data_IF_604692030539
#
_entry.id   IF_604692030539
#
_cell.length_a   1.000
_cell.length_b   1.000
_cell.length_c   1.000
_cell.angle_alpha   90.00
_cell.angle_beta   90.00
_cell.angle_gamma   90.00
#
_symmetry.space_group_name_H-M   'P 1'
#
loop_
_entity.id
_entity.type
_entity.pdbx_description
1 polymer ?
#
# COMPACT_ATOMS: atom_id res chain seq x y z
N UNK A 1 34.09 8.69 -1.14
CA UNK A 1 32.99 8.15 -1.71
C UNK A 1 32.34 9.06 -2.33
N UNK A 2 31.76 10.32 -1.76
CA UNK A 2 31.18 11.67 -2.77
C UNK A 2 31.88 11.64 -3.87
N UNK A 3 33.33 11.82 -3.70
CA UNK A 3 34.30 12.60 -4.53
C UNK A 3 33.47 11.45 -6.39
N UNK A 4 33.76 10.47 -6.28
CA UNK A 4 33.51 9.17 -7.04
C UNK A 4 32.46 9.38 -7.97
N UNK A 5 30.87 9.53 -6.66
CA UNK A 5 29.80 9.72 -7.21
C UNK A 5 29.37 11.40 -7.85
N UNK A 6 30.38 12.37 -7.63
CA UNK A 6 30.43 13.57 -7.79
C UNK A 6 29.84 14.21 -8.89
N UNK A 7 30.78 12.91 -9.90
CA UNK A 7 29.91 13.29 -11.61
C UNK A 7 29.10 13.14 -12.02
N UNK A 8 28.33 12.06 -11.09
CA UNK A 8 27.22 11.06 -11.48
C UNK A 8 26.02 11.82 -11.54
N UNK A 9 25.55 12.59 -9.84
CA UNK A 9 24.87 13.17 -9.50
C UNK A 9 24.75 14.76 -9.78
N UNK A 10 25.94 15.31 -10.16
CA UNK A 10 26.19 16.73 -10.51
C UNK A 10 25.16 16.65 -11.82
N UNK A 11 25.80 15.32 -12.92
CA UNK A 11 24.94 15.04 -14.45
C UNK A 11 23.55 15.52 -14.44
N UNK A 12 23.13 14.49 -12.96
CA UNK A 12 21.54 14.33 -13.07
C UNK A 12 20.89 15.38 -12.28
N UNK A 13 21.46 16.13 -11.44
CA UNK A 13 21.26 17.56 -10.46
C UNK A 13 20.84 18.36 -11.36
N UNK A 14 21.59 18.38 -12.84
CA UNK A 14 21.74 19.48 -13.97
C UNK A 14 20.61 19.51 -14.81
N UNK A 15 19.85 18.14 -14.84
CA UNK A 15 18.62 17.94 -15.49
C UNK A 15 17.21 18.37 -14.61
N UNK A 16 16.60 19.49 -15.92
CA UNK A 16 15.65 19.56 -15.14
C UNK A 16 14.42 19.18 -14.36
N UNK A 17 14.11 17.95 -14.87
CA UNK A 17 13.31 17.22 -14.58
C UNK A 17 13.69 16.44 -12.88
N UNK A 18 14.68 16.69 -12.46
CA UNK A 18 15.69 16.06 -11.41
C UNK A 18 14.62 17.07 -10.25
N UNK A 19 14.39 16.66 -9.64
CA UNK A 19 13.66 16.72 -7.84
C UNK A 19 14.15 16.85 -7.10
N UNK A 20 15.04 15.48 -6.80
CA UNK A 20 16.02 15.63 -5.73
C UNK A 20 16.75 14.30 -5.72
N UNK A 21 18.46 15.02 -5.36
CA UNK A 21 18.94 13.22 -5.31
C UNK A 21 19.27 13.39 -3.58
N UNK A 22 19.69 11.54 -3.10
CA UNK A 22 19.65 11.42 -1.82
C UNK A 22 20.74 10.65 -2.13
N UNK A 23 21.83 10.44 -0.90
CA UNK A 23 23.01 9.93 -0.71
C UNK A 23 22.82 9.08 0.52
N UNK A 24 22.85 7.64 0.23
CA UNK A 24 22.99 6.73 1.97
C UNK A 24 23.68 6.25 1.43
N UNK A 25 24.91 6.44 2.75
CA UNK A 25 25.67 4.83 3.10
C UNK A 25 25.49 3.89 3.67
N UNK A 26 26.07 3.12 3.68
CA UNK A 26 26.04 2.01 4.49
C UNK A 26 26.85 2.28 5.98
N UNK A 27 25.88 1.83 6.92
CA UNK A 27 25.95 2.35 7.85
C UNK A 27 26.26 0.65 8.66
N UNK A 28 27.66 0.51 9.50
CA UNK A 28 27.97 -0.91 10.11
C UNK A 28 26.64 -1.67 10.91
N UNK A 29 25.96 -0.72 12.01
CA UNK A 29 24.49 -1.24 12.21
C UNK A 29 23.51 -1.88 11.65
N UNK A 30 23.18 -1.33 10.08
CA UNK A 30 22.24 -1.54 9.68
C UNK A 30 22.65 -2.01 8.09
N UNK A 31 22.92 -2.92 8.06
CA UNK A 31 23.58 -4.14 6.94
C UNK A 31 22.17 -4.25 5.75
N UNK A 32 20.98 -3.86 6.28
CA UNK A 32 19.72 -3.79 5.55
C UNK A 32 19.28 -2.70 4.58
N UNK A 33 19.61 -2.11 5.06
CA UNK A 33 19.20 -0.49 4.44
C UNK A 33 19.57 -0.39 2.76
N UNK A 34 20.82 -0.79 2.83
CA UNK A 34 21.17 -0.90 1.21
C UNK A 34 21.55 -1.81 0.24
N UNK A 35 21.14 -2.99 0.43
CA UNK A 35 20.96 -4.29 -0.10
C UNK A 35 22.07 -4.71 -0.36
N UNK A 36 22.71 -4.81 0.46
CA UNK A 36 24.23 -5.04 0.56
C UNK A 36 25.28 -4.21 -0.28
N UNK A 37 24.81 -3.28 -0.52
CA UNK A 37 25.74 -1.80 -1.46
C UNK A 37 25.81 -1.26 -0.34
N UNK A 38 27.40 -0.66 -0.64
CA UNK A 38 28.12 0.48 0.06
C UNK A 38 27.65 1.40 -0.11
N UNK A 39 27.08 1.83 -0.98
CA UNK A 39 25.79 3.15 -1.18
C UNK A 39 25.23 3.35 -2.39
N UNK A 40 24.13 3.71 -1.73
CA UNK A 40 23.29 4.10 -2.43
C UNK A 40 22.79 5.45 -3.29
N UNK A 41 22.21 5.80 -4.19
CA UNK A 41 22.21 7.10 -5.03
C UNK A 41 20.71 6.86 -5.38
N UNK A 42 19.77 7.56 -4.56
CA UNK A 42 18.59 7.68 -4.91
C UNK A 42 18.39 9.20 -5.45
N UNK A 43 17.31 9.25 -6.76
CA UNK A 43 17.46 10.18 -7.84
C UNK A 43 15.77 10.29 -7.55
N UNK A 44 15.15 11.00 -7.35
CA UNK A 44 13.61 11.74 -7.59
C UNK A 44 13.72 12.32 -8.82
N UNK A 45 12.99 12.01 -10.37
CA UNK A 45 12.78 12.87 -11.14
C UNK A 45 11.39 12.97 -11.22
N UNK A 46 10.53 14.01 -12.15
CA UNK A 46 9.07 14.37 -11.99
C UNK A 46 8.58 13.41 -13.28
N UNK A 47 9.21 13.53 -14.42
CA UNK A 47 8.65 12.78 -15.55
C UNK A 47 9.85 11.82 -16.34
N UNK A 48 9.44 10.51 -16.59
CA UNK A 48 10.76 10.08 -17.32
C UNK A 48 9.89 9.18 -18.02
N UNK A 49 10.56 8.78 -19.06
CA UNK A 49 10.17 7.53 -20.11
C UNK A 49 10.54 6.08 -19.55
N UNK A 50 11.48 5.93 -19.02
CA UNK A 50 11.48 4.56 -17.88
C UNK A 50 11.07 5.48 -17.10
N UNK A 51 9.86 4.45 -15.57
CA UNK A 51 9.50 5.49 -14.37
C UNK A 51 10.39 4.76 -13.26
N UNK A 52 11.46 3.59 -13.37
CA UNK A 52 12.50 3.09 -12.75
C UNK A 52 13.32 2.57 -13.57
N UNK A 53 14.60 3.08 -13.09
CA UNK A 53 15.95 3.02 -13.78
C UNK A 53 16.89 2.73 -12.51
N UNK A 54 18.40 1.59 -13.11
CA UNK A 54 18.53 1.38 -11.98
C UNK A 54 20.12 1.28 -12.58
N UNK A 55 20.81 1.69 -12.47
CA UNK A 55 22.15 1.18 -12.47
C UNK A 55 23.13 0.88 -11.21
N UNK A 56 23.85 -0.44 -11.42
CA UNK A 56 25.04 -0.50 -10.62
C UNK A 56 26.03 -0.35 -10.93
N UNK A 57 27.22 0.04 -10.00
CA UNK A 57 28.80 -0.01 -10.28
C UNK A 57 29.86 -0.20 -9.06
N UNK A 58 30.54 -0.66 -9.88
CA UNK A 58 31.86 -1.43 -8.67
C UNK A 58 33.00 -0.31 -8.76
N UNK A 59 33.32 -0.31 -7.58
CA UNK A 59 34.93 1.08 -7.74
C UNK A 59 35.90 0.37 -6.48
N UNK A 60 37.11 -0.04 -6.77
CA UNK A 60 38.04 -0.73 -5.30
C UNK A 60 37.56 -1.90 -4.56
N UNK A 61 36.73 -2.30 -5.41
CA UNK A 61 35.19 -3.65 -4.55
C UNK A 61 34.48 -3.12 -3.62
N UNK A 62 34.16 -1.90 -3.95
CA UNK A 62 33.04 -1.01 -3.26
C UNK A 62 31.75 -1.14 -4.42
N UNK A 63 30.65 -1.67 -3.61
CA UNK A 63 29.13 -2.07 -4.60
C UNK A 63 28.44 -0.78 -4.44
N UNK A 64 28.16 0.04 -5.47
CA UNK A 64 27.11 0.85 -5.39
C UNK A 64 25.94 1.40 -6.04
N UNK A 65 24.64 0.89 -5.69
CA UNK A 65 23.58 1.61 -6.65
C UNK A 65 23.04 3.20 -6.80
N UNK A 66 22.69 3.41 -8.47
CA UNK A 66 21.76 4.14 -8.38
C UNK A 66 20.26 4.03 -9.10
N UNK A 67 19.20 4.20 -8.23
CA UNK A 67 18.17 4.26 -8.62
C UNK A 67 17.25 5.65 -8.80
N UNK A 68 16.92 5.86 -10.28
CA UNK A 68 16.25 6.70 -10.60
C UNK A 68 14.92 6.31 -10.67
N UNK A 69 13.72 6.99 -10.13
CA UNK A 69 12.45 6.82 -9.79
C UNK A 69 11.43 8.07 -10.21
N UNK A 70 10.40 8.19 -10.95
CA UNK A 70 9.72 8.82 -10.93
C UNK A 70 9.22 9.39 -9.94
N UNK A 71 8.46 10.90 -9.73
CA UNK A 71 7.73 10.76 -8.64
C UNK A 71 6.52 9.92 -8.45
N UNK A 72 5.95 9.27 -9.13
CA UNK A 72 4.35 9.02 -9.27
C UNK A 72 4.60 7.34 -8.91
N UNK A 73 6.20 6.69 -9.02
CA UNK A 73 6.44 5.24 -8.38
C UNK A 73 7.16 5.75 -6.86
N UNK A 74 7.47 6.81 -6.35
CA UNK A 74 7.85 6.91 -5.54
C UNK A 74 6.16 6.94 -4.31
N UNK A 75 5.61 7.73 -5.21
CA UNK A 75 4.47 8.31 -4.16
C UNK A 75 3.64 6.75 -3.98
N UNK A 76 3.57 6.04 -5.11
CA UNK A 76 3.12 4.69 -5.16
C UNK A 76 3.73 3.80 -4.06
N UNK A 77 5.02 3.84 -3.65
CA UNK A 77 5.75 3.32 -2.96
C UNK A 77 5.45 3.77 -1.45
N UNK A 78 4.73 5.09 -1.10
CA UNK A 78 4.81 5.39 0.32
C UNK A 78 3.07 5.47 0.50
N UNK A 79 2.39 5.09 -0.41
CA UNK A 79 0.93 4.77 -0.20
C UNK A 79 0.98 3.20 0.16
N UNK A 80 1.05 2.37 -0.42
CA UNK A 80 1.24 0.76 -0.33
C UNK A 80 2.39 0.28 1.02
N UNK A 81 3.62 1.18 1.12
CA UNK A 81 3.72 0.46 1.98
C UNK A 81 5.04 -0.68 1.22
N UNK A 82 5.36 -0.86 0.23
CA UNK A 82 6.02 -2.05 -0.19
C UNK A 82 7.49 -1.22 -0.30
N UNK A 83 7.74 -0.79 0.20
CA UNK A 83 9.29 -0.27 0.09
C UNK A 83 9.57 0.58 0.85
N UNK A 84 9.79 0.14 2.06
CA UNK A 84 10.34 0.92 3.49
C UNK A 84 11.99 1.18 3.26
N UNK A 85 12.87 0.39 2.33
CA UNK A 85 14.06 1.40 2.66
C UNK A 85 13.95 2.57 1.54
N UNK A 86 13.10 2.81 0.75
CA UNK A 86 12.78 4.17 0.29
C UNK A 86 12.36 5.64 1.44
N UNK A 87 11.70 4.63 2.52
CA UNK A 87 11.08 5.72 3.35
C UNK A 87 12.77 5.92 4.47
N UNK A 88 13.30 4.61 4.76
CA UNK A 88 14.19 5.22 5.54
C UNK A 88 15.64 5.74 4.75
N UNK A 89 15.41 5.74 3.26
CA UNK A 89 16.38 6.61 2.54
C UNK A 89 16.15 8.03 3.05
N UNK A 90 14.88 8.41 2.39
CA UNK A 90 13.96 10.00 2.45
C UNK A 90 14.72 10.59 3.86
N UNK A 91 14.68 9.20 4.92
CA UNK A 91 14.97 9.62 6.36
C UNK A 91 16.18 10.34 6.79
N UNK A 92 17.42 9.33 6.51
CA UNK A 92 18.32 9.12 7.25
C UNK A 92 19.03 9.63 6.18
N UNK A 93 18.96 9.49 5.04
CA UNK A 93 19.79 10.00 4.01
C UNK A 93 20.29 11.28 3.93
N UNK A 94 22.01 11.72 3.37
CA UNK A 94 22.10 13.02 2.93
C UNK A 94 21.59 13.30 1.55
N UNK A 95 20.56 14.48 1.98
CA UNK A 95 20.12 15.41 0.63
C UNK A 95 21.67 16.02 0.01
N UNK A 96 21.78 15.85 -1.52
CA UNK A 96 22.89 16.57 -2.07
C UNK A 96 22.11 17.55 -3.25
N UNK A 97 21.59 16.89 -3.23
CA UNK A 97 20.08 18.22 -3.96
C UNK A 97 18.62 18.39 -3.95
N UNK A 98 18.07 19.13 -3.42
CA UNK A 98 16.97 19.65 -3.38
C UNK A 98 16.15 20.82 -4.56
N UNK A 99 15.04 20.21 -5.51
CA UNK A 99 14.94 21.25 -5.93
C UNK A 99 13.48 22.06 -5.87
N UNK A 100 13.24 23.12 -5.47
CA UNK A 100 12.55 23.86 -4.74
C UNK A 100 11.64 23.14 -3.27
N UNK A 101 12.89 22.63 -2.70
CA UNK A 101 12.76 22.00 -1.04
C UNK A 101 11.58 20.52 -1.27
N UNK A 102 11.88 20.13 -2.57
CA UNK A 102 10.80 18.89 -2.46
C UNK A 102 10.72 18.07 -1.63
N UNK A 103 12.19 17.08 -1.13
CA UNK A 103 12.61 16.46 -0.11
C UNK A 103 12.48 16.90 1.38
N UNK A 104 12.26 17.97 1.50
CA UNK A 104 12.68 18.86 2.33
C UNK A 104 10.74 18.66 2.89
N UNK A 105 9.87 19.37 1.85
CA UNK A 105 8.97 19.09 2.31
C UNK A 105 7.82 17.74 1.98
N UNK A 106 8.19 16.61 1.51
CA UNK A 106 8.31 15.51 1.64
C UNK A 106 8.37 14.96 3.25
N UNK A 107 9.86 15.06 3.81
CA UNK A 107 10.21 14.37 5.18
C UNK A 107 8.96 15.17 5.87
N UNK A 108 9.03 16.63 6.15
CA UNK A 108 7.98 17.22 6.56
C UNK A 108 6.41 16.69 6.75
N UNK A 109 6.10 16.08 5.09
CA UNK A 109 4.55 15.79 5.32
C UNK A 109 4.95 14.02 5.84
N UNK A 110 5.92 13.46 6.10
CA UNK A 110 5.88 12.02 6.57
C UNK A 110 6.22 12.29 7.95
N UNK A 111 6.91 12.97 8.50
CA UNK A 111 6.81 13.08 10.33
C UNK A 111 5.93 13.98 10.59
N UNK A 112 5.20 14.79 10.46
CA UNK A 112 4.37 15.85 11.01
C UNK A 112 2.43 15.02 10.55
N UNK A 113 2.43 14.27 9.69
CA UNK A 113 1.37 13.45 9.43
C UNK A 113 1.18 11.88 9.76
N UNK A 114 0.87 11.65 11.03
CA UNK A 114 1.03 10.24 11.04
C UNK A 114 -0.33 9.61 10.23
N UNK A 115 -1.29 10.55 9.76
CA UNK A 115 -2.32 9.92 9.17
C UNK A 115 -2.29 10.41 7.65
N UNK A 116 -0.91 10.75 7.27
CA UNK A 116 -0.34 10.72 5.64
C UNK A 116 -1.02 9.53 4.52
N UNK A 117 -2.00 9.74 3.94
CA UNK A 117 -2.24 9.24 3.18
C UNK A 117 -3.10 7.75 3.90
N UNK A 118 -3.51 7.80 5.45
CA UNK A 118 -4.12 6.85 6.00
C UNK A 118 -5.49 5.74 5.55
N UNK A 119 -6.25 6.77 4.72
CA UNK A 119 -7.52 6.35 4.21
C UNK A 119 -7.16 5.67 2.72
N UNK A 120 -6.22 5.68 2.32
CA UNK A 120 -5.41 5.03 1.27
C UNK A 120 -4.88 3.58 1.36
N UNK A 121 -4.15 3.92 2.78
CA UNK A 121 -3.61 2.86 3.11
C UNK A 121 -4.25 1.76 3.90
N UNK A 122 -5.25 2.34 3.97
CA UNK A 122 -6.25 1.17 4.86
C UNK A 122 -7.21 0.82 3.91
N UNK A 123 -7.55 1.67 3.00
CA UNK A 123 -7.95 0.71 1.71
C UNK A 123 -7.38 0.05 1.22
N UNK A 124 -6.11 -0.15 0.30
CA UNK A 124 -5.62 -0.90 0.38
C UNK A 124 -5.05 -1.94 1.02
N UNK A 125 -4.88 -2.18 2.09
CA UNK A 125 -4.53 -2.97 3.22
C UNK A 125 -5.92 -4.01 3.35
N UNK A 126 -7.07 -3.15 3.50
CA UNK A 126 -8.55 -3.65 3.16
C UNK A 126 -8.15 -4.61 2.49
N UNK A 127 -8.55 -3.91 0.79
CA UNK A 127 -8.60 -5.05 -0.15
C UNK A 127 -8.15 -5.98 -0.17
N UNK A 128 -6.45 -6.04 0.34
CA UNK A 128 -5.96 -7.05 0.42
C UNK A 128 -6.16 -7.79 1.30
N UNK A 129 -6.92 -7.72 2.12
CA UNK A 129 -7.25 -8.59 3.64
C UNK A 129 -8.48 -9.36 3.01
N UNK A 130 -9.41 -8.41 2.44
CA UNK A 130 -10.45 -9.41 1.81
C UNK A 130 -10.49 -10.15 0.43
N UNK A 131 -9.19 -9.83 -0.49
CA UNK A 131 -9.24 -10.99 -1.05
C UNK A 131 -8.33 -12.16 -1.01
N UNK A 132 -7.57 -12.27 -0.13
CA UNK A 132 -6.78 -13.18 0.66
C UNK A 132 -7.78 -14.07 1.84
N UNK A 133 -8.72 -13.39 2.52
CA UNK A 133 -9.92 -14.00 3.07
C UNK A 133 -10.65 -15.17 1.95
N UNK A 134 -11.12 -14.38 0.40
CA UNK A 134 -12.16 -15.38 -0.04
C UNK A 134 -11.49 -16.09 -0.62
N UNK A 135 -9.86 -16.38 -1.11
CA UNK A 135 -9.13 -17.13 -1.67
C UNK A 135 -8.66 -18.53 -0.58
N UNK A 136 -8.52 -17.95 0.66
CA UNK A 136 -8.23 -18.88 1.48
C UNK A 136 -9.22 -19.60 2.35
N UNK A 137 -10.77 -18.82 1.97
CA UNK A 137 -12.49 -19.80 2.37
C UNK A 137 -12.63 -20.69 1.24
N UNK A 138 -12.10 -20.35 0.01
CA UNK A 138 -12.45 -21.02 -1.21
C UNK A 138 -11.63 -22.30 -0.93
N UNK A 139 -9.98 -22.32 -0.67
CA UNK A 139 -9.66 -23.82 -0.19
C UNK A 139 -9.91 -24.37 0.81
N UNK A 140 -10.41 -23.67 1.83
CA UNK A 140 -10.72 -24.15 3.01
C UNK A 140 -12.14 -24.67 2.86
N UNK A 141 -12.74 -24.35 1.95
CA UNK A 141 -14.05 -25.34 1.52
C UNK A 141 -14.04 -26.30 0.41
N UNK A 142 -12.70 -26.45 -0.19
CA UNK A 142 -12.43 -27.76 -0.69
C UNK A 142 -11.43 -28.80 -0.20
N UNK A 143 -11.65 -28.38 0.90
CA UNK A 143 -10.33 -29.56 1.70
C UNK A 143 -8.71 -28.89 1.34
N UNK A 144 -8.44 -27.78 0.35
CA UNK A 144 -7.02 -27.51 0.90
C UNK A 144 -6.82 -27.04 2.04
N UNK A 145 -6.54 -27.31 2.74
CA UNK A 145 -6.35 -26.95 4.44
C UNK A 145 -4.60 -26.24 4.09
N UNK A 146 -3.84 -26.89 3.33
CA UNK A 146 -2.33 -26.38 3.62
C UNK A 146 -2.43 -24.84 2.50
N UNK A 147 -3.00 -24.95 1.37
CA UNK A 147 -3.21 -23.71 0.35
C UNK A 147 -4.07 -22.57 1.37
N UNK A 148 -4.93 -23.25 1.95
CA UNK A 148 -6.43 -22.03 2.48
C UNK A 148 -4.93 -21.59 4.37
N UNK A 149 -3.95 -21.92 4.91
CA UNK A 149 -3.16 -21.92 5.79
C UNK A 149 -2.39 -20.83 5.36
N UNK A 150 -1.79 -21.04 3.76
CA UNK A 150 -0.96 -19.13 3.78
C UNK A 150 -1.53 -18.27 3.69
N UNK A 151 -3.44 -18.41 2.64
CA UNK A 151 -3.74 -17.09 3.05
C UNK A 151 -4.61 -16.66 4.39
N UNK A 152 -4.81 -17.64 5.25
CA UNK A 152 -4.96 -17.51 6.37
C UNK A 152 -3.68 -16.41 6.82
N UNK A 153 -2.84 -16.53 6.96
CA UNK A 153 -1.42 -16.29 7.20
C UNK A 153 -1.18 -14.48 6.84
N UNK A 154 -1.49 -14.90 4.67
CA UNK A 154 -1.57 -13.40 4.62
C UNK A 154 -2.74 -12.33 4.96
N UNK A 155 -4.03 -12.61 5.51
CA UNK A 155 -4.98 -12.52 5.99
C UNK A 155 -4.23 -11.64 7.15
N UNK A 156 -4.34 -12.42 8.20
CA UNK A 156 -3.78 -11.85 9.87
C UNK A 156 -2.32 -10.69 9.46
N UNK A 157 -1.13 -11.00 8.49
CA UNK A 157 -0.63 -9.96 8.11
C UNK A 157 -1.04 -8.43 7.37
N UNK A 158 -2.39 -8.46 6.48
CA UNK A 158 -3.01 -7.69 6.27
C UNK A 158 -3.72 -7.04 7.69
N UNK A 159 -4.53 -7.70 8.48
CA UNK A 159 -5.01 -7.30 9.82
C UNK A 159 -3.91 -6.31 10.97
N UNK A 160 -2.68 -6.95 10.98
CA UNK A 160 -1.46 -6.76 11.79
C UNK A 160 -1.61 -5.48 11.39
N UNK A 161 -0.82 -4.70 9.51
CA UNK A 161 -0.63 -4.02 9.42
C UNK A 161 -2.19 -2.78 9.13
N UNK A 162 -3.12 -3.22 9.17
CA UNK A 162 -4.43 -2.23 9.25
C UNK A 162 -4.24 -1.31 10.84
N UNK A 163 -3.57 -2.70 11.54
CA UNK A 163 -4.18 -2.20 13.35
C UNK A 163 -2.72 -1.18 13.46
N UNK A 164 -1.87 -1.36 13.14
CA UNK A 164 -0.57 -0.36 12.96
C UNK A 164 -1.11 0.72 12.21
N UNK A 165 -1.38 1.24 10.67
CA UNK A 165 -2.09 2.37 10.51
C UNK A 165 -3.00 3.36 11.00
N UNK A 166 -3.89 2.30 11.89
CA UNK A 166 -4.86 2.67 12.56
C UNK A 166 -4.62 3.40 13.54
N UNK A 167 -3.50 2.98 14.36
CA UNK A 167 -2.78 3.81 15.23
C UNK A 167 -2.20 5.08 14.90
N UNK A 168 -1.66 5.24 13.62
CA UNK A 168 -1.03 6.60 12.89
C UNK A 168 0.27 6.22 13.05
N UNK A 169 0.83 5.05 12.87
CA UNK A 169 1.88 4.43 13.05
C UNK A 169 2.41 3.67 11.28
N UNK A 170 3.34 3.94 11.38
CA UNK A 170 3.98 2.89 9.86
C UNK A 170 3.84 1.26 10.48
N UNK A 171 3.77 0.42 9.13
CA UNK A 171 3.61 -0.99 9.86
C UNK A 171 5.25 -1.10 9.73
N UNK A 172 5.95 -1.99 10.35
CA UNK A 172 7.60 -2.24 10.55
C UNK A 172 7.86 -3.76 9.86
N UNK A 173 8.84 -4.16 9.46
CA UNK A 173 9.66 -5.46 9.47
C UNK A 173 9.00 -6.48 10.35
N UNK A 174 9.15 -6.09 11.64
CA UNK A 174 8.47 -7.12 13.02
C UNK A 174 7.09 -6.36 12.96
N UNK A 175 6.12 -6.11 12.43
CA UNK A 175 4.88 -6.16 12.39
C UNK A 175 4.41 -6.44 14.21
N UNK A 176 4.57 -7.87 13.98
CA UNK A 176 4.03 -8.54 15.42
C UNK A 176 4.33 -7.90 16.96
N UNK A 177 5.42 -7.49 16.98
CA UNK A 177 5.98 -7.05 17.59
C UNK A 177 5.41 -5.67 18.22
N UNK A 178 4.80 -4.50 16.79
CA UNK A 178 3.79 -3.72 17.11
C UNK A 178 2.52 -3.95 17.95
N UNK A 179 1.91 -5.12 16.94
CA UNK A 179 0.62 -5.20 16.96
C UNK A 179 0.01 -6.23 18.26
N UNK A 180 1.47 -6.48 19.09
CA UNK A 180 1.19 -7.03 20.26
C UNK A 180 1.23 -6.32 21.23
N UNK A 181 1.51 -5.23 21.37
CA UNK A 181 1.34 -3.79 21.86
C UNK A 181 -0.07 -3.06 22.06
N UNK A 182 -0.34 -3.18 20.40
CA UNK A 182 -1.35 -1.98 20.09
C UNK A 182 -3.01 -2.86 20.10
N UNK A 183 -2.94 -3.89 19.26
CA UNK A 183 -3.71 -4.79 18.85
C UNK A 183 -3.57 -6.27 19.77
N UNK A 184 -3.47 -6.59 20.42
CA UNK A 184 -3.54 -7.78 21.62
C UNK A 184 -4.29 -8.91 20.96
N UNK A 185 -4.95 -8.65 20.40
CA UNK A 185 -6.26 -9.58 20.05
C UNK A 185 -6.14 -10.06 18.82
N UNK A 186 -6.16 -9.10 18.24
CA UNK A 186 -4.74 -9.79 16.60
C UNK A 186 -3.55 -10.33 16.59
N UNK A 187 -2.98 -10.14 17.16
CA UNK A 187 -1.73 -11.09 17.64
C UNK A 187 -2.06 -12.44 18.01
N UNK A 188 -2.96 -12.58 19.07
CA UNK A 188 -3.81 -14.33 19.97
C UNK A 188 -3.97 -14.97 18.57
N UNK A 189 -4.63 -13.92 17.54
CA UNK A 189 -5.29 -14.90 16.22
C UNK A 189 -3.75 -15.62 16.09
N UNK A 190 -3.36 -14.55 15.38
CA UNK A 190 -1.69 -15.55 14.80
C UNK A 190 -0.99 -16.76 15.78
N UNK A 191 -1.27 -16.27 17.33
CA UNK A 191 -0.50 -17.17 17.87
C UNK A 191 -1.71 -18.53 17.97
N UNK A 192 -2.56 -18.21 17.93
CA UNK A 192 -3.82 -19.33 17.79
C UNK A 192 -3.21 -20.54 16.76
N UNK A 193 -2.96 -19.75 15.52
CA UNK A 193 -3.30 -19.61 14.68
C UNK A 193 -1.90 -21.81 14.32
N UNK A 194 -0.62 -20.87 14.82
CA UNK A 194 0.79 -21.62 15.28
C UNK A 194 0.81 -22.49 16.33
N UNK A 195 0.57 -21.70 17.69
CA UNK A 195 0.74 -22.80 18.70
C UNK A 195 -0.40 -23.53 19.33
N UNK A 196 -1.60 -23.79 18.23
CA UNK A 196 -2.70 -24.37 19.17
C UNK A 196 -2.32 -25.64 18.82
N UNK A 197 -2.77 -27.03 19.84
CA UNK A 197 -2.48 -28.36 19.43
C UNK A 197 -3.72 -29.04 18.60
N UNK A 198 -4.70 -27.99 17.98
CA UNK A 198 -6.12 -28.63 17.47
C UNK A 198 -5.55 -29.06 15.81
N UNK A 199 -6.23 -29.78 15.41
CA UNK A 199 -5.71 -30.20 13.98
C UNK A 199 -5.81 -29.10 13.06
N UNK A 200 -5.24 -28.64 12.00
CA UNK A 200 -5.01 -27.91 10.99
C UNK A 200 -6.61 -27.08 10.40
N UNK A 201 -7.52 -27.94 9.60
CA UNK A 201 -8.67 -27.34 9.49
C UNK A 201 -9.93 -26.77 10.73
N UNK A 202 -9.28 -27.20 11.85
CA UNK A 202 -10.13 -26.74 13.25
C UNK A 202 -9.78 -25.25 13.62
N UNK A 203 -8.16 -25.00 13.35
CA UNK A 203 -7.95 -24.01 13.86
C UNK A 203 -8.22 -22.55 12.45
N UNK A 204 -7.67 -23.01 11.15
CA UNK A 204 -8.50 -22.54 10.12
C UNK A 204 -10.13 -22.15 10.32
N UNK A 205 -10.61 -23.02 10.60
CA UNK A 205 -12.22 -22.51 10.60
C UNK A 205 -12.33 -21.29 11.73
N UNK A 206 -11.50 -21.52 12.88
CA UNK A 206 -12.25 -20.58 13.78
C UNK A 206 -11.26 -19.28 13.35
N UNK A 207 -10.21 -19.70 12.83
CA UNK A 207 -9.44 -18.31 12.48
C UNK A 207 -10.58 -17.36 11.42
N UNK A 208 -11.25 -18.24 10.49
CA UNK A 208 -11.93 -18.01 9.42
C UNK A 208 -13.38 -17.18 10.12
N UNK A 209 -13.34 -17.31 11.17
CA UNK A 209 -14.39 -17.25 11.63
C UNK A 209 -13.89 -15.47 12.42
N UNK A 210 -13.22 -15.30 13.21
CA UNK A 210 -12.81 -14.11 13.43
C UNK A 210 -12.15 -13.27 12.72
N UNK A 211 -11.48 -13.61 11.58
CA UNK A 211 -11.33 -12.78 10.43
C UNK A 211 -12.32 -12.22 9.82
N UNK A 212 -13.60 -12.71 9.57
CA UNK A 212 -14.67 -12.54 8.88
C UNK A 212 -15.33 -11.18 10.03
N UNK A 213 -15.88 -11.44 11.45
CA UNK A 213 -15.78 -10.79 11.70
C UNK A 213 -14.76 -9.54 12.05
N UNK A 214 -14.14 -8.85 11.89
CA UNK A 214 -12.58 -8.28 11.87
C UNK A 214 -12.97 -7.46 10.69
N UNK A 215 -13.15 -8.15 9.74
CA UNK A 215 -13.35 -7.77 8.18
C UNK A 215 -15.13 -6.72 8.25
N UNK A 216 -15.88 -7.42 8.53
CA UNK A 216 -17.11 -6.49 8.64
C UNK A 216 -16.86 -5.57 9.87
N UNK A 217 -16.14 -5.51 10.92
CA UNK A 217 -16.44 -4.49 11.63
C UNK A 217 -15.37 -3.53 11.10
N UNK A 218 -14.52 -3.61 10.38
CA UNK A 218 -14.16 -2.34 9.59
C UNK A 218 -14.34 -2.11 8.57
N UNK A 219 -15.23 -2.20 8.08
CA UNK A 219 -15.54 -2.10 6.27
C UNK A 219 -15.75 -0.89 6.39
N UNK A 220 -16.70 -0.37 6.75
CA UNK A 220 -17.16 1.32 7.05
C UNK A 220 -15.49 2.22 6.79
N UNK A 221 -14.27 1.97 7.60
CA UNK A 221 -13.20 2.57 7.40
C UNK A 221 -12.54 2.25 6.18
N UNK A 222 -12.60 0.87 5.98
CA UNK A 222 -11.73 0.49 4.84
C UNK A 222 -12.31 0.75 3.62
N UNK A 223 -14.16 1.03 3.45
CA UNK A 223 -14.33 1.85 2.04
C UNK A 223 -14.18 2.82 1.58
N UNK A 224 -14.19 3.81 3.07
CA UNK A 224 -13.60 5.32 2.87
C UNK A 224 -12.73 5.57 1.57
N UNK A 225 -12.02 5.49 1.27
CA UNK A 225 -10.81 6.17 0.42
C UNK A 225 -11.62 6.20 -0.95
N UNK A 226 -11.92 4.81 -1.21
CA UNK A 226 -12.74 4.46 -2.58
C UNK A 226 -14.16 4.91 -2.35
N UNK A 227 -15.01 5.14 -2.23
CA UNK A 227 -16.09 5.70 -1.65
C UNK A 227 -16.31 6.98 -2.04
N UNK A 228 -15.50 7.71 -1.24
CA UNK A 228 -15.14 9.29 -1.13
C UNK A 228 -14.34 9.55 -2.37
N UNK A 229 -13.77 9.33 -3.49
CA UNK A 229 -12.98 8.97 -4.51
C UNK A 229 -13.69 8.81 -5.81
N UNK A 230 -14.64 8.26 -5.82
CA UNK A 230 -16.13 8.00 -6.34
C UNK A 230 -17.33 8.67 -6.51
N UNK A 231 -17.16 9.63 -4.84
CA UNK A 231 -18.00 11.50 -5.39
C UNK A 231 -17.31 12.38 -6.45
N UNK A 232 -16.30 12.07 -6.71
CA UNK A 232 -15.97 12.91 -7.72
C UNK A 232 -16.68 12.57 -9.29
N UNK A 233 -17.27 11.43 -9.51
CA UNK A 233 -18.23 11.61 -10.43
C UNK A 233 -19.52 11.26 -10.70
N UNK A 234 -20.69 11.05 -10.61
CA UNK A 234 -21.84 10.16 -11.14
C UNK A 234 -21.73 8.92 -11.32
N UNK A 235 -21.25 8.71 -12.56
CA UNK A 235 -21.38 7.01 -12.75
C UNK A 235 -19.57 6.99 -13.04
N UNK A 236 -19.21 5.51 -12.86
CA UNK A 236 -18.01 5.29 -13.04
C UNK A 236 -18.39 3.59 -13.81
N UNK A 237 -17.40 3.51 -15.00
CA UNK A 237 -16.59 1.73 -15.66
C UNK A 237 -15.76 1.24 -14.62
N UNK A 238 -15.45 0.10 -14.71
CA UNK A 238 -14.36 -0.19 -13.86
C UNK A 238 -13.68 -0.30 -14.80
N UNK A 239 -12.70 0.25 -15.64
CA UNK A 239 -11.71 0.86 -16.43
C UNK A 239 -11.40 2.17 -15.69
N UNK A 240 -12.39 3.00 -15.81
CA UNK A 240 -11.79 4.50 -15.08
C UNK A 240 -11.71 4.27 -13.61
N UNK A 241 -12.23 3.43 -13.24
CA UNK A 241 -11.89 3.04 -11.43
C UNK A 241 -10.37 2.61 -11.74
N UNK A 242 -9.75 1.64 -12.53
CA UNK A 242 -8.39 1.13 -12.81
C UNK A 242 -7.68 2.45 -13.30
N UNK A 243 -8.20 3.60 -14.03
CA UNK A 243 -7.19 4.33 -14.62
C UNK A 243 -7.10 5.80 -13.58
N UNK A 244 -7.90 5.24 -12.91
CA UNK A 244 -7.92 6.67 -11.20
C UNK A 244 -7.03 6.83 -10.90
N UNK A 245 -5.79 8.04 -10.95
CA UNK A 245 -4.74 7.66 -10.37
C UNK A 245 -4.12 7.32 -8.60
N UNK A 246 -4.85 7.20 -7.52
CA UNK A 246 -5.11 6.62 -6.44
C UNK A 246 -5.94 5.71 -6.39
N UNK A 247 -6.89 4.98 -7.34
CA UNK A 247 -7.57 3.64 -7.49
C UNK A 247 -6.29 2.47 -7.95
N UNK A 248 -5.62 3.15 -8.83
CA UNK A 248 -4.76 2.47 -9.38
C UNK A 248 -3.73 1.59 -8.62
N UNK A 249 -3.33 2.04 -7.48
CA UNK A 249 -3.06 1.63 -6.26
C UNK A 249 -3.53 0.40 -5.69
N UNK A 250 -4.67 0.06 -5.60
CA UNK A 250 -5.71 -1.47 -5.70
C UNK A 250 -5.30 -2.28 -6.54
N UNK A 251 -4.80 -2.23 -7.68
CA UNK A 251 -3.99 -2.91 -8.24
C UNK A 251 -5.22 -4.02 -8.99
N UNK A 252 -4.96 -5.59 -8.66
CA UNK A 252 -5.56 -6.59 -9.28
C UNK A 252 -6.44 -6.89 -8.47
N UNK A 253 -6.75 -6.10 -7.18
CA UNK A 253 -7.48 -6.54 -6.31
C UNK A 253 -8.97 -5.42 -6.10
N UNK A 254 -8.90 -4.63 -6.78
CA UNK A 254 -10.01 -3.10 -7.05
C UNK A 254 -11.54 -4.11 -7.43
N UNK A 255 -10.96 -5.39 -8.33
CA UNK A 255 -12.77 -5.97 -9.10
C UNK A 255 -13.14 -6.64 -7.77
N UNK A 256 -12.30 -7.67 -7.25
CA UNK A 256 -12.85 -7.92 -5.58
C UNK A 256 -13.10 -7.47 -4.39
N UNK A 257 -12.78 -6.05 -4.33
CA UNK A 257 -12.91 -5.05 -3.46
C UNK A 257 -14.30 -4.24 -3.72
N UNK A 258 -14.75 -3.99 -5.00
CA UNK A 258 -15.89 -3.50 -5.83
C UNK A 258 -16.82 -4.46 -5.33
N UNK A 259 -16.68 -5.19 -6.10
CA UNK A 259 -17.61 -7.05 -5.82
C UNK A 259 -18.13 -6.90 -4.04
N UNK A 260 -17.07 -6.64 -3.30
CA UNK A 260 -17.67 -6.64 -1.47
C UNK A 260 -18.39 -5.72 -1.20
N UNK A 261 -18.11 -4.55 -1.92
CA UNK A 261 -18.48 -3.42 -1.33
C UNK A 261 -19.72 -3.38 -2.16
N UNK A 262 -20.15 -3.78 -3.17
CA UNK A 262 -21.51 -3.85 -3.58
C UNK A 262 -22.09 -5.14 -2.83
N UNK A 263 -21.61 -5.96 -2.35
CA UNK A 263 -22.70 -6.77 -1.98
C UNK A 263 -22.96 -6.34 -0.06
N UNK A 264 -22.13 -5.13 0.07
CA UNK A 264 -22.28 -4.19 1.59
C UNK A 264 -23.01 -3.27 1.64
N UNK A 265 -23.43 -2.69 0.41
CA UNK A 265 -24.40 -1.77 0.03
C UNK A 265 -23.32 -0.28 -0.20
N UNK A 266 -22.56 -0.37 -0.12
CA UNK A 266 -21.43 1.04 -0.09
C UNK A 266 -20.84 1.13 -1.60
N UNK A 267 -21.07 0.37 -2.79
CA UNK A 267 -21.47 1.03 -3.71
C UNK A 267 -22.32 0.25 -4.50
N UNK A 268 -23.27 0.75 -5.24
CA UNK A 268 -24.47 0.76 -6.25
C UNK A 268 -24.25 0.36 -7.78
N UNK A 269 -25.19 -0.22 -8.65
CA UNK A 269 -24.59 -0.51 -9.68
C UNK A 269 -25.78 -0.93 -10.37
N UNK A 270 -25.37 0.49 -11.83
CA UNK A 270 -26.49 1.04 -12.47
C UNK A 270 -26.55 0.31 -13.58
N UNK A 271 -27.00 -0.72 -14.41
CA UNK A 271 -26.90 -1.16 -15.61
C UNK A 271 -27.32 -0.36 -16.69
N UNK A 272 -26.59 -0.39 -17.49
CA UNK A 272 -26.66 0.38 -18.80
C UNK A 272 -26.96 -0.80 -20.05
N UNK A 273 -27.89 -0.19 -21.06
CA UNK A 273 -28.33 -1.18 -21.91
C UNK A 273 -27.05 -1.61 -22.95
N UNK A 274 -26.09 -2.61 -23.58
CA UNK A 274 -25.17 -2.71 -24.25
C UNK A 274 -25.83 -3.00 -25.86
N UNK A 275 -25.10 -3.14 -26.74
CA UNK A 275 -25.44 -2.96 -28.63
C UNK A 275 -26.51 -4.40 -28.43
N UNK A 276 -26.59 -5.15 -27.43
CA UNK A 276 -27.47 -6.53 -27.61
C UNK A 276 -28.61 -5.74 -25.96
N UNK A 277 -29.59 -6.23 -26.90
CA UNK A 277 -30.80 -5.89 -25.91
C UNK A 277 -30.80 -6.86 -24.70
N UNK A 278 -29.94 -8.06 -25.02
CA UNK A 278 -30.14 -8.86 -23.27
C UNK A 278 -28.64 -9.00 -22.63
N UNK A 279 -27.83 -8.04 -22.86
CA UNK A 279 -26.22 -7.56 -22.27
C UNK A 279 -26.51 -6.39 -21.64
N UNK A 280 -25.93 -6.18 -20.33
CA UNK A 280 -25.73 -4.34 -19.84
C UNK A 280 -24.13 -4.46 -19.30
N UNK A 281 -24.23 -3.51 -19.72
CA UNK A 281 -22.63 -2.65 -19.23
C UNK A 281 -22.99 -1.98 -17.73
N UNK A 282 -22.09 -2.29 -16.48
CA UNK A 282 -22.15 -2.45 -15.02
C UNK A 282 -21.39 -1.56 -14.94
N UNK A 283 -21.87 -0.01 -14.71
CA UNK A 283 -21.29 1.03 -14.20
C UNK A 283 -21.93 0.66 -12.28
N UNK A 284 -21.10 2.00 -12.48
CA UNK A 284 -20.76 1.57 -10.21
C UNK A 284 -20.81 3.27 -10.08
N UNK A 285 -21.52 3.19 -9.08
CA UNK A 285 -21.83 4.49 -8.62
C UNK A 285 -21.64 5.01 -6.91
N UNK A 286 -21.95 5.58 -5.87
CA UNK A 286 -21.86 5.45 -4.37
C UNK A 286 -23.11 6.85 -4.38
N UNK A 287 -24.01 6.29 -2.96
CA UNK A 287 -25.02 7.18 -2.70
C UNK A 287 -23.95 8.39 -1.77
N UNK A 288 -24.40 9.34 -2.24
CA UNK A 288 -23.90 10.63 -2.01
C UNK A 288 -24.29 11.26 -0.70
N UNK A 289 -25.28 10.91 -0.33
CA UNK A 289 -26.12 11.03 0.90
C UNK A 289 -26.02 10.28 1.67
N UNK A 290 -25.58 9.17 1.78
CA UNK A 290 -24.70 8.41 2.28
C UNK A 290 -23.49 8.41 2.76
N UNK A 291 -22.53 8.70 1.65
CA UNK A 291 -21.04 8.84 1.80
C UNK A 291 -21.11 9.94 2.87
N UNK A 292 -21.71 11.68 2.41
CA UNK A 292 -21.68 12.25 3.51
C UNK A 292 -22.11 12.73 4.79
N UNK A 293 -23.06 11.41 5.25
CA UNK A 293 -23.51 11.70 5.99
C UNK A 293 -22.58 10.50 6.89
N UNK A 294 -22.18 9.63 6.52
CA UNK A 294 -21.40 8.52 7.34
C UNK A 294 -19.98 9.27 7.57
N UNK A 295 -19.27 9.41 6.12
CA UNK A 295 -18.19 10.29 6.25
C UNK A 295 -17.27 11.60 7.08
N UNK A 296 -18.62 12.61 6.65
CA UNK A 296 -18.76 13.70 7.51
C UNK A 296 -17.38 14.52 6.27
N UNK A 297 -17.94 13.89 4.78
CA UNK A 297 -17.27 15.08 3.71
C UNK A 297 -18.33 16.09 3.51
N UNK A 298 -17.31 17.19 3.53
CA UNK A 298 -17.78 18.49 3.01
C UNK A 298 -16.67 18.70 1.30
N UNK A 299 -18.07 18.46 0.75
CA UNK A 299 -17.71 18.68 -0.71
C UNK A 299 -18.12 20.14 -0.94
N UNK A 300 -16.51 21.52 -0.50
CA UNK A 300 -16.84 22.49 -1.19
C UNK A 300 -17.40 22.30 -2.47
N UNK A 301 -18.52 23.01 -2.73
CA UNK A 301 -18.82 23.26 -4.14
C UNK A 301 -18.20 23.99 -5.26
#
# INVERSE_FOLDING_TARGET
MEHILRPIYQERASQAETLGVILVTKCEETKSITDTFDTVLLIVVKEAEQPIFTKHYLHENQKMAMHVITETVLNKWLYIGSNRRVVDWIFHGKVIFDRNEYLHNLRLKLQEFPFFGRKIKTGIQFCKLIRRYFEGKEFFNNGNYLDSYNHVVDSLHHLARLSVIDNGLYPEVTVWSQVKKIEPAIYKLYEELVMSSESLEKRLELLFLAIEFLINSRTHDGAQHIVETMLSKETWTIQELHNHPELTYYSIDLEVFVEYLIDKGYILVDPTIAKSEMVFHRHYSVDKEFVEREYSVSIDK
#
